data_IF_817986213208
#
_entry.id   IF_817986213208
#
_cell.length_a   1.000
_cell.length_b   1.000
_cell.length_c   1.000
_cell.angle_alpha   90.00
_cell.angle_beta   90.00
_cell.angle_gamma   90.00
#
_symmetry.space_group_name_H-M   'P 1'
#
loop_
_entity.id
_entity.type
_entity.pdbx_description
1 polymer ?
#
# COMPACT_ATOMS: atom_id res chain seq x y z
N UNK A 1 -1.60 5.08 -4.22
CA UNK A 1 -2.40 4.25 -4.88
C UNK A 1 -2.37 4.01 -6.18
N UNK A 2 -0.67 4.86 -7.05
CA UNK A 2 -0.56 4.57 -8.21
C UNK A 2 0.12 3.68 -8.39
N UNK A 3 0.42 2.13 -9.50
CA UNK A 3 0.77 1.68 -10.28
C UNK A 3 2.00 2.40 -10.77
N UNK A 4 3.13 1.85 -10.24
CA UNK A 4 4.77 2.09 -10.51
C UNK A 4 5.50 3.19 -9.64
N UNK A 5 4.80 3.29 -8.59
CA UNK A 5 5.48 4.67 -7.44
C UNK A 5 4.24 4.50 -6.43
N UNK A 6 4.65 3.84 -5.19
CA UNK A 6 3.65 4.51 -4.24
C UNK A 6 4.33 5.23 -2.79
N UNK A 7 3.69 6.19 -3.13
CA UNK A 7 4.10 6.69 -1.35
C UNK A 7 3.96 6.27 0.09
N UNK A 8 4.69 5.56 0.33
CA UNK A 8 4.31 5.50 2.06
C UNK A 8 5.16 6.82 2.74
N UNK A 9 4.37 7.69 2.86
CA UNK A 9 5.23 8.94 3.37
C UNK A 9 4.91 8.43 5.31
N UNK A 10 6.19 8.45 5.85
CA UNK A 10 6.02 8.23 7.30
C UNK A 10 5.46 9.54 8.30
N UNK A 11 5.32 9.04 8.92
CA UNK A 11 5.08 9.66 10.42
C UNK A 11 5.18 9.44 11.75
N UNK A 12 5.87 10.07 12.79
CA UNK A 12 7.09 10.14 13.38
C UNK A 12 7.81 8.91 14.11
N UNK A 13 8.80 8.91 14.26
CA UNK A 13 9.42 8.51 15.13
C UNK A 13 9.63 8.66 16.66
N UNK A 14 8.56 7.82 17.14
CA UNK A 14 8.65 7.30 18.66
C UNK A 14 8.00 6.12 19.10
N UNK A 15 8.25 5.19 19.87
CA UNK A 15 7.75 3.76 20.31
C UNK A 15 8.36 2.77 19.22
N UNK A 16 9.69 2.60 19.50
CA UNK A 16 10.75 1.39 19.88
C UNK A 16 9.75 0.45 21.00
N UNK A 17 9.28 -1.30 20.88
CA UNK A 17 9.43 -2.05 21.58
C UNK A 17 8.39 -2.56 22.11
N UNK A 18 7.28 -3.01 21.39
CA UNK A 18 5.97 -4.22 21.16
C UNK A 18 6.33 -5.59 20.79
N UNK A 19 6.64 -6.87 21.76
CA UNK A 19 6.74 -7.93 21.06
C UNK A 19 5.35 -8.14 20.21
N UNK A 20 5.01 -9.26 19.51
CA UNK A 20 3.92 -9.59 18.59
C UNK A 20 3.51 -11.10 19.07
N UNK A 21 2.12 -10.88 19.68
CA UNK A 21 1.53 -12.40 19.57
C UNK A 21 0.97 -12.43 18.39
N UNK A 22 0.39 -13.56 17.91
CA UNK A 22 0.14 -14.37 16.80
C UNK A 22 -1.33 -14.59 16.79
N UNK A 23 -2.28 -13.82 15.33
CA UNK A 23 -2.27 -15.12 14.30
C UNK A 23 -3.45 -15.81 14.56
N UNK A 24 -4.82 -14.98 14.51
CA UNK A 24 -6.19 -15.94 13.82
C UNK A 24 -7.39 -14.72 13.37
N UNK A 25 -7.63 -14.62 11.91
CA UNK A 25 -8.31 -15.43 11.36
C UNK A 25 -8.57 -14.70 9.81
N UNK A 26 -7.12 -14.46 9.59
CA UNK A 26 -6.70 -14.42 7.91
C UNK A 26 -5.48 -15.39 7.84
N UNK A 27 -4.78 -16.43 8.71
CA UNK A 27 -3.58 -16.66 8.73
C UNK A 27 -3.01 -17.82 7.21
N UNK A 28 -4.41 -18.50 7.15
CA UNK A 28 -3.85 -19.93 6.12
C UNK A 28 -3.62 -19.37 4.67
N UNK A 29 -4.30 -18.56 4.52
CA UNK A 29 -4.38 -18.30 2.87
C UNK A 29 -3.07 -17.09 2.46
N UNK A 30 -2.75 -16.90 3.38
CA UNK A 30 -1.17 -16.04 3.21
C UNK A 30 -0.18 -16.13 4.10
N UNK A 31 0.90 -16.56 3.54
CA UNK A 31 2.27 -16.40 4.48
C UNK A 31 2.93 -15.12 4.33
N UNK A 32 3.65 -14.66 5.27
CA UNK A 32 4.38 -13.39 5.12
C UNK A 32 5.69 -13.91 5.04
N UNK A 33 6.37 -13.04 4.09
CA UNK A 33 7.47 -12.93 3.48
C UNK A 33 8.18 -11.92 4.35
N UNK A 34 8.18 -10.48 4.03
CA UNK A 34 8.76 -9.47 4.88
C UNK A 34 8.05 -8.61 5.36
N UNK A 35 8.38 -7.61 6.20
CA UNK A 35 8.12 -6.38 6.64
C UNK A 35 8.74 -5.53 5.36
N UNK A 36 7.75 -4.55 5.09
CA UNK A 36 8.06 -3.17 3.95
C UNK A 36 8.08 -2.13 4.36
N UNK A 37 7.50 -2.27 5.58
CA UNK A 37 7.28 -0.63 6.26
C UNK A 37 6.41 -0.66 7.17
N UNK A 38 7.09 0.10 8.65
CA UNK A 38 6.71 -0.49 9.57
C UNK A 38 6.11 0.98 10.13
N UNK A 39 4.76 1.89 10.48
CA UNK A 39 4.48 3.15 11.38
C UNK A 39 3.75 2.61 12.75
N UNK A 40 3.21 3.95 13.01
CA UNK A 40 2.81 3.90 14.35
C UNK A 40 1.44 3.02 14.46
N UNK A 41 0.71 3.15 13.42
CA UNK A 41 -1.24 3.12 13.24
C UNK A 41 -1.06 2.29 12.24
N UNK A 42 0.03 1.84 11.51
CA UNK A 42 -0.13 1.12 9.76
C UNK A 42 1.19 0.15 9.42
N UNK A 43 1.12 -0.87 9.13
CA UNK A 43 2.49 -1.68 8.78
C UNK A 43 1.97 -2.34 7.60
N UNK A 44 2.91 -2.48 6.66
CA UNK A 44 2.92 -2.74 5.10
C UNK A 44 3.94 -4.33 5.21
N UNK A 45 3.28 -4.95 4.78
CA UNK A 45 3.52 -6.54 4.76
C UNK A 45 3.69 -7.17 3.44
N UNK A 46 4.50 -7.71 2.79
CA UNK A 46 5.31 -8.68 1.91
C UNK A 46 4.99 -9.54 1.96
N UNK A 47 3.62 -10.39 1.59
CA UNK A 47 2.69 -12.08 1.77
C UNK A 47 3.18 -12.44 0.52
N UNK A 48 2.91 -14.22 0.42
CA UNK A 48 2.69 -14.88 -0.35
C UNK A 48 1.33 -15.58 -0.21
N UNK A 49 0.46 -15.75 -1.32
CA UNK A 49 -0.54 -16.27 -1.58
C UNK A 49 -0.45 -17.28 -1.48
N UNK A 50 -1.25 -18.62 -0.82
CA UNK A 50 -0.98 -19.65 -0.50
C UNK A 50 -1.22 -20.55 -1.51
N UNK A 51 -2.34 -20.31 -2.29
CA UNK A 51 -2.76 -21.36 -3.59
C UNK A 51 -2.05 -21.01 -4.79
N UNK A 52 -1.11 -19.89 -5.17
CA UNK A 52 -0.86 -19.97 -6.30
C UNK A 52 0.65 -19.01 -5.93
N UNK A 53 1.00 -19.12 -4.93
CA UNK A 53 2.34 -18.95 -4.75
C UNK A 53 2.54 -16.89 -5.13
N UNK A 54 1.44 -16.27 -5.13
CA UNK A 54 1.52 -15.08 -5.88
C UNK A 54 1.71 -14.01 -4.70
N UNK A 55 3.06 -13.10 -4.96
CA UNK A 55 3.62 -11.82 -3.83
C UNK A 55 2.29 -10.86 -4.29
N UNK A 56 2.20 -10.51 -2.96
CA UNK A 56 0.67 -9.20 -2.44
C UNK A 56 1.26 -8.59 -1.27
N UNK A 57 0.43 -7.24 -0.92
CA UNK A 57 0.86 -6.33 0.27
C UNK A 57 -0.27 -6.75 0.90
N UNK A 58 -0.18 -6.91 2.19
CA UNK A 58 -0.42 -6.66 3.37
C UNK A 58 -0.78 -4.60 3.78
N UNK A 59 -1.57 -4.27 3.80
CA UNK A 59 -1.36 -2.94 4.77
C UNK A 59 -2.42 -3.40 5.36
N UNK A 60 -1.89 -2.86 6.96
CA UNK A 60 -3.04 -2.81 8.38
C UNK A 60 -2.56 -2.19 8.49
N UNK A 61 -3.66 -1.26 9.01
CA UNK A 61 -4.43 -0.20 9.42
C UNK A 61 -5.18 -0.12 10.57
N UNK A 62 -4.68 0.48 11.82
CA UNK A 62 -5.22 0.61 12.73
C UNK A 62 -6.79 1.28 13.09
N UNK A 63 -7.93 0.35 13.40
CA UNK A 63 -9.59 1.11 13.52
C UNK A 63 -10.05 0.73 14.64
N UNK A 64 -9.31 0.13 15.62
CA UNK A 64 -10.13 -0.35 16.97
C UNK A 64 -10.37 0.76 17.95
N UNK A 65 -8.91 1.73 17.36
CA UNK A 65 -9.21 3.07 18.05
C UNK A 65 -9.86 4.07 18.14
N UNK A 66 -10.49 4.25 16.83
CA UNK A 66 -11.07 5.16 15.95
C UNK A 66 -12.44 5.65 16.63
N UNK A 67 -12.89 6.56 16.32
CA UNK A 67 -14.19 7.02 16.70
C UNK A 67 -15.26 6.66 15.32
N UNK A 68 -16.45 6.20 15.81
CA UNK A 68 -17.27 5.34 14.62
C UNK A 68 -17.41 6.42 13.66
N UNK A 69 -17.69 7.76 13.24
CA UNK A 69 -17.41 8.54 12.14
C UNK A 69 -15.86 7.83 11.20
N UNK A 70 -14.80 8.17 12.09
CA UNK A 70 -13.53 7.61 11.27
C UNK A 70 -13.16 6.30 10.67
N UNK A 71 -13.39 5.19 11.71
CA UNK A 71 -13.91 4.13 10.92
C UNK A 71 -15.20 3.58 9.68
N UNK A 72 -15.68 4.70 10.03
CA UNK A 72 -17.17 4.67 8.59
C UNK A 72 -16.13 4.94 7.25
N UNK A 73 -16.00 6.05 7.49
CA UNK A 73 -14.44 6.86 6.73
C UNK A 73 -13.81 6.05 6.52
N UNK A 74 -12.67 5.44 6.71
CA UNK A 74 -12.13 4.26 6.61
C UNK A 74 -12.77 2.94 5.46
N UNK A 75 -13.62 2.31 5.95
CA UNK A 75 -14.67 1.61 5.17
C UNK A 75 -14.72 2.15 4.24
N UNK A 76 -15.17 2.87 3.68
CA UNK A 76 -15.91 4.24 2.72
C UNK A 76 -14.90 4.22 1.89
N UNK A 77 -13.56 4.36 2.36
CA UNK A 77 -12.42 4.52 1.34
C UNK A 77 -11.95 2.72 1.06
N UNK A 78 -11.99 2.22 1.55
CA UNK A 78 -11.88 0.52 0.94
C UNK A 78 -12.95 0.27 0.04
N UNK A 79 -13.99 0.39 0.43
CA UNK A 79 -15.06 0.53 -0.68
C UNK A 79 -14.67 1.10 -2.28
N UNK A 80 -14.05 2.57 -1.95
CA UNK A 80 -13.91 2.92 -3.17
C UNK A 80 -13.13 2.22 -4.09
N UNK A 81 -11.57 1.99 -3.17
CA UNK A 81 -10.49 1.07 -3.77
C UNK A 81 -11.00 -0.19 -4.40
N UNK A 82 -12.40 -1.21 -3.62
CA UNK A 82 -12.47 -1.88 -4.18
C UNK A 82 -12.97 -2.25 -5.64
N UNK A 83 -13.69 -0.80 -5.82
CA UNK A 83 -14.51 -0.85 -7.08
C UNK A 83 -13.44 -0.24 -8.10
N UNK A 84 -12.14 0.30 -7.86
CA UNK A 84 -11.45 0.70 -9.10
C UNK A 84 -10.29 -0.32 -9.79
N UNK A 85 -10.67 -0.36 -11.00
CA UNK A 85 -10.17 -1.21 -11.91
C UNK A 85 -9.25 -0.64 -12.81
N UNK A 86 -7.77 -0.20 -12.86
CA UNK A 86 -7.06 0.90 -13.86
C UNK A 86 -5.44 0.56 -14.15
N UNK A 87 -4.72 0.27 -15.22
CA UNK A 87 -3.46 0.12 -15.55
C UNK A 87 -2.77 0.79 -14.67
N UNK A 88 -2.67 2.14 -14.22
CA UNK A 88 -2.09 2.82 -12.86
C UNK A 88 -2.42 2.70 -11.97
N UNK A 89 -3.69 2.16 -11.23
CA UNK A 89 -3.74 1.74 -10.29
C UNK A 89 -3.58 0.68 -9.64
N UNK A 90 -3.07 0.50 -7.67
CA UNK A 90 -2.82 -0.44 -7.61
C UNK A 90 -3.91 -1.47 -7.58
N UNK A 91 -4.11 -2.92 -7.33
CA UNK A 91 -5.06 -3.96 -7.77
C UNK A 91 -5.02 -4.06 -6.30
N UNK A 92 -6.75 -3.78 -6.03
CA UNK A 92 -7.23 -4.27 -4.77
C UNK A 92 -8.00 -5.62 -4.78
N UNK A 93 -7.84 -6.60 -3.95
CA UNK A 93 -7.87 -8.19 -3.81
C UNK A 93 -8.76 -8.27 -3.30
N UNK A 94 -8.87 -8.15 -1.03
CA UNK A 94 -9.86 -8.48 -0.57
C UNK A 94 -9.28 -7.59 0.53
N UNK A 95 -10.34 -7.23 1.86
CA UNK A 95 -9.79 -6.66 3.29
C UNK A 95 -10.65 -7.25 3.86
N UNK A 96 -10.17 -7.40 5.41
CA UNK A 96 -11.09 -8.18 6.57
C UNK A 96 -11.20 -7.02 8.05
N UNK A 97 -11.55 -7.13 8.70
CA UNK A 97 -11.16 -6.58 10.08
C UNK A 97 -11.01 -7.51 10.93
N UNK A 98 -9.74 -7.30 11.39
CA UNK A 98 -8.94 -8.33 12.86
C UNK A 98 -7.80 -7.52 13.73
N UNK A 99 -7.91 -8.18 14.86
CA UNK A 99 -7.95 -7.05 16.08
C UNK A 99 -8.04 -6.23 15.62
N UNK A 100 -8.70 -5.42 15.82
CA UNK A 100 -8.92 -4.21 15.75
C UNK A 100 -8.09 -3.00 14.39
N UNK A 101 -7.66 -4.34 13.53
CA UNK A 101 -7.26 -3.26 12.02
C UNK A 101 -8.02 -3.90 11.53
N UNK A 102 -8.20 -2.90 10.36
CA UNK A 102 -8.35 -3.24 9.06
C UNK A 102 -7.00 -3.25 7.81
N UNK A 103 -7.56 -4.57 7.43
CA UNK A 103 -6.46 -5.08 6.49
C UNK A 103 -6.75 -5.61 5.46
N UNK A 104 -5.49 -5.37 4.46
CA UNK A 104 -5.82 -4.57 3.06
C UNK A 104 -5.23 -5.52 1.99
N UNK A 105 -5.73 -6.33 1.19
CA UNK A 105 -4.16 -7.16 0.35
C UNK A 105 -4.62 -6.35 -1.18
N UNK A 106 -3.67 -6.08 -1.43
CA UNK A 106 -3.42 -5.47 -2.90
C UNK A 106 -2.04 -5.69 -3.67
N UNK A 107 -2.06 -5.58 -4.60
CA UNK A 107 -1.18 -5.84 -6.13
C UNK A 107 0.52 -5.51 -5.44
N UNK A 108 1.57 -6.36 -5.15
CA UNK A 108 2.78 -5.91 -5.03
C UNK A 108 3.25 -5.52 -6.00
N UNK A 109 3.72 -3.88 -5.72
CA UNK A 109 4.39 -2.98 -6.59
C UNK A 109 5.97 -3.70 -7.06
N UNK A 110 6.47 -4.13 -7.23
CA UNK A 110 7.58 -5.07 -7.28
C UNK A 110 8.65 -3.62 -7.42
N UNK A 111 8.65 -2.37 -8.19
CA UNK A 111 9.88 -1.58 -8.65
C UNK A 111 9.96 -0.83 -7.66
N UNK A 112 8.86 -0.34 -6.32
CA UNK A 112 9.38 0.18 -5.14
C UNK A 112 8.69 1.51 -5.54
N UNK A 113 8.59 2.26 -5.43
CA UNK A 113 8.02 4.05 -4.90
C UNK A 113 8.55 5.03 -5.73
N UNK A 114 8.61 5.82 -6.28
CA UNK A 114 9.09 6.99 -7.20
C UNK A 114 9.82 7.96 -6.21
N UNK A 115 9.67 7.98 -4.85
CA UNK A 115 11.08 8.38 -4.35
C UNK A 115 11.75 7.57 -4.08
N UNK A 116 11.93 6.81 -3.71
CA UNK A 116 13.16 5.68 -4.24
C UNK A 116 13.66 5.47 -5.22
N UNK A 117 12.73 5.71 -6.16
CA UNK A 117 13.70 5.81 -7.40
C UNK A 117 14.43 6.87 -7.99
N UNK A 118 13.94 7.99 -7.24
CA UNK A 118 14.66 9.14 -7.48
C UNK A 118 16.04 9.26 -6.47
N UNK A 119 15.74 9.24 -5.75
CA UNK A 119 16.53 8.81 -4.66
C UNK A 119 18.04 8.03 -5.02
N UNK A 120 17.52 6.64 -5.52
CA UNK A 120 18.68 5.60 -5.98
C UNK A 120 19.06 6.65 -7.43
N UNK A 121 18.26 7.07 -8.21
CA UNK A 121 18.82 7.93 -9.16
C UNK A 121 20.26 9.13 -8.55
N UNK A 122 19.75 9.98 -7.93
CA UNK A 122 20.63 10.69 -7.39
C UNK A 122 21.78 10.02 -6.60
N UNK A 123 21.85 9.00 -5.54
CA UNK A 123 22.63 8.50 -5.18
C UNK A 123 23.57 7.97 -6.23
N UNK A 124 23.06 7.56 -7.01
CA UNK A 124 24.11 6.87 -7.93
C UNK A 124 24.78 8.06 -9.27
N UNK A 125 24.67 8.95 -8.95
CA UNK A 125 25.51 10.13 -9.06
C UNK A 125 24.73 10.54 -10.95
N UNK A 126 23.93 9.60 -11.76
CA UNK A 126 23.37 9.77 -12.41
C UNK A 126 22.47 10.82 -12.59
N UNK A 127 22.36 11.36 -14.21
CA UNK A 127 21.61 12.68 -14.55
C UNK A 127 20.06 12.45 -14.10
N UNK A 128 19.22 12.94 -13.80
CA UNK A 128 17.92 13.43 -13.43
C UNK A 128 17.14 12.72 -14.64
N UNK A 129 16.13 12.39 -13.90
CA UNK A 129 15.04 11.44 -15.25
C UNK A 129 14.78 12.67 -16.48
N UNK A 130 14.71 12.12 -17.36
CA UNK A 130 14.69 13.34 -18.51
C UNK A 130 13.20 13.67 -18.59
N UNK A 131 12.88 14.78 -19.13
CA UNK A 131 11.56 15.26 -19.60
C UNK A 131 10.31 14.59 -19.86
N UNK A 132 11.25 13.98 -21.00
CA UNK A 132 10.28 12.41 -21.73
C UNK A 132 9.90 11.85 -20.60
N UNK A 133 10.61 11.53 -19.90
CA UNK A 133 10.17 10.19 -18.76
C UNK A 133 9.31 10.90 -17.82
N UNK A 134 9.51 11.91 -17.30
CA UNK A 134 8.48 12.95 -16.51
C UNK A 134 6.88 12.92 -16.89
N UNK A 135 7.24 13.81 -18.30
CA UNK A 135 5.74 13.74 -18.58
C UNK A 135 5.02 12.16 -18.91
N UNK A 136 5.85 11.14 -18.91
CA UNK A 136 5.24 9.84 -19.39
C UNK A 136 4.51 9.55 -17.64
N UNK A 137 5.43 9.82 -16.51
CA UNK A 137 4.89 9.41 -15.45
C UNK A 137 4.07 9.90 -15.18
N UNK A 138 4.18 11.56 -15.63
CA UNK A 138 2.79 12.77 -15.40
C UNK A 138 1.28 12.00 -15.90
N UNK A 139 1.66 11.36 -17.47
CA UNK A 139 0.22 11.44 -18.13
C UNK A 139 -0.27 10.00 -17.24
N UNK A 140 0.51 9.24 -16.54
CA UNK A 140 -0.26 8.21 -15.98
C UNK A 140 -0.87 8.08 -14.56
N UNK A 141 -0.21 9.27 -14.29
CA UNK A 141 -0.82 9.74 -12.94
C UNK A 141 -2.34 10.74 -13.29
N UNK A 142 -2.03 11.35 -14.00
CA UNK A 142 -3.30 11.89 -14.41
C UNK A 142 -4.32 10.92 -15.38
N UNK A 143 -4.00 10.08 -16.07
CA UNK A 143 -5.12 9.18 -16.54
C UNK A 143 -5.81 7.87 -15.29
N UNK A 144 -4.94 8.11 -14.50
CA UNK A 144 -5.79 7.42 -13.11
C UNK A 144 -6.59 8.07 -12.42
N UNK A 145 -5.94 9.03 -12.30
CA UNK A 145 -7.15 10.73 -11.45
C UNK A 145 -8.43 10.97 -11.95
N UNK A 146 -7.99 11.02 -13.50
CA UNK A 146 -9.23 11.39 -14.28
C UNK A 146 -10.42 10.30 -14.06
N UNK A 147 -9.56 9.06 -14.09
CA UNK A 147 -10.81 7.79 -13.67
C UNK A 147 -11.01 7.58 -12.28
N UNK A 148 -10.24 7.82 -11.72
CA UNK A 148 -11.20 8.00 -9.54
C UNK A 148 -11.87 9.19 -10.26
N UNK A 149 -11.97 10.51 -10.72
CA UNK A 149 -12.82 11.62 -10.40
C UNK A 149 -14.29 10.81 -11.62
N UNK A 150 -14.20 10.08 -12.22
CA UNK A 150 -15.51 9.97 -12.80
C UNK A 150 -16.20 8.63 -12.10
N UNK A 151 -15.67 7.72 -11.16
CA UNK A 151 -15.86 6.54 -10.47
C UNK A 151 -17.07 7.48 -9.21
#
# INVERSE_FOLDING_TARGET
>A
FFRGFLCYDGMPESLQGVAIPQLSHAPSHYKKIRTISLGAATAIVLVQRVSDGQQLVLKRVEVGGLANADRAAALSEVRILAQLRHPHIITYHESYIHDGYLNIIMEYARGGDLQQHLQALAAKGGPPLSEQRVLLIFCQVLQALQYIHAA
#
